data_IF_040999071715
#
_entry.id   IF_040999071715
#
_cell.length_a   1.000
_cell.length_b   1.000
_cell.length_c   1.000
_cell.angle_alpha   90.00
_cell.angle_beta   90.00
_cell.angle_gamma   90.00
#
_symmetry.space_group_name_H-M   'P 1'
#
loop_
_entity.id
_entity.type
_entity.pdbx_description
1 polymer ?
#
# COMPACT_ATOMS: atom_id res chain seq x y z
N UNK A 1 12.04 -9.07 42.29
CA UNK A 1 12.60 -10.64 42.43
C UNK A 1 13.79 -10.54 41.23
N UNK A 2 15.05 -10.23 41.45
CA UNK A 2 16.13 -10.48 39.87
C UNK A 2 15.56 -11.96 39.19
N UNK A 3 15.82 -11.12 38.05
CA UNK A 3 15.89 -12.61 37.06
C UNK A 3 16.75 -13.40 36.88
N UNK A 4 17.00 -14.46 37.39
CA UNK A 4 18.13 -15.02 37.05
C UNK A 4 18.89 -14.74 35.60
N UNK A 5 19.97 -14.93 35.09
CA UNK A 5 20.62 -14.64 34.27
C UNK A 5 20.69 -16.22 33.33
N UNK A 6 20.40 -17.02 34.60
CA UNK A 6 20.47 -19.01 33.91
C UNK A 6 19.13 -19.14 33.23
N UNK A 7 18.16 -18.77 34.05
CA UNK A 7 16.42 -18.56 33.56
C UNK A 7 16.22 -18.06 32.64
N UNK A 8 17.05 -17.07 31.91
CA UNK A 8 16.69 -16.33 30.92
C UNK A 8 17.15 -17.00 29.83
N UNK A 9 18.33 -17.80 29.93
CA UNK A 9 19.12 -18.88 28.95
C UNK A 9 19.11 -19.65 28.18
N UNK A 10 17.91 -20.64 29.34
CA UNK A 10 17.18 -21.45 29.29
C UNK A 10 15.69 -21.29 28.61
N UNK A 11 15.00 -20.47 28.72
CA UNK A 11 13.98 -20.13 27.98
C UNK A 11 13.71 -19.81 26.56
N UNK A 12 15.39 -18.87 26.55
CA UNK A 12 15.60 -18.76 25.41
C UNK A 12 16.27 -19.73 24.09
N UNK A 13 16.59 -21.25 25.00
CA UNK A 13 16.89 -22.35 24.45
C UNK A 13 15.74 -23.04 24.45
N UNK A 14 14.89 -23.04 25.15
CA UNK A 14 13.97 -23.77 24.82
C UNK A 14 12.66 -23.17 23.83
N UNK A 15 12.88 -21.97 23.59
CA UNK A 15 12.10 -21.68 22.55
C UNK A 15 12.80 -21.97 21.18
N UNK A 16 14.32 -21.72 21.17
CA UNK A 16 14.77 -22.42 20.33
C UNK A 16 14.58 -23.41 19.68
N UNK A 17 14.63 -24.80 20.44
CA UNK A 17 14.35 -26.43 20.97
C UNK A 17 13.03 -26.26 20.55
N UNK A 18 11.83 -25.64 20.30
CA UNK A 18 10.89 -26.20 20.08
C UNK A 18 10.43 -25.21 18.89
N UNK A 19 11.21 -24.17 18.08
CA UNK A 19 11.25 -23.84 16.78
C UNK A 19 12.24 -24.91 16.28
N UNK A 20 12.53 -25.92 16.32
CA UNK A 20 13.48 -26.92 15.44
C UNK A 20 12.85 -28.14 15.76
N UNK A 21 11.51 -28.21 17.04
CA UNK A 21 10.75 -29.30 17.26
C UNK A 21 9.96 -30.02 16.39
N UNK A 22 9.30 -28.38 15.79
CA UNK A 22 7.74 -28.91 15.16
C UNK A 22 8.56 -28.98 13.44
N UNK A 23 8.23 -30.45 13.78
CA UNK A 23 8.15 -30.92 12.20
C UNK A 23 6.58 -30.52 11.89
N UNK A 24 6.64 -29.52 11.61
CA UNK A 24 5.28 -29.18 10.59
C UNK A 24 4.57 -29.81 9.47
N UNK A 25 3.81 -30.67 9.29
CA UNK A 25 3.69 -31.07 8.22
C UNK A 25 3.37 -30.39 7.32
N UNK A 26 4.00 -30.23 6.49
CA UNK A 26 4.11 -28.77 5.26
C UNK A 26 3.00 -29.17 4.61
N UNK A 27 2.28 -28.25 3.97
CA UNK A 27 1.41 -27.61 3.60
C UNK A 27 2.19 -28.02 1.90
N UNK A 28 2.45 -28.90 1.34
CA UNK A 28 3.43 -28.89 0.23
C UNK A 28 1.73 -28.93 -0.98
N UNK A 29 1.30 -27.78 -1.01
CA UNK A 29 0.33 -26.94 -2.00
C UNK A 29 1.51 -26.52 -2.91
N UNK A 30 1.14 -26.18 -4.14
CA UNK A 30 1.64 -25.40 -5.02
C UNK A 30 2.23 -24.38 -5.03
N UNK A 31 3.23 -24.06 -5.22
CA UNK A 31 4.26 -22.77 -5.24
C UNK A 31 4.36 -22.19 -6.65
N UNK A 32 3.42 -21.52 -7.53
CA UNK A 32 3.82 -21.20 -8.72
C UNK A 32 4.55 -19.94 -9.02
N UNK A 33 5.25 -19.54 -8.04
CA UNK A 33 6.26 -18.33 -8.28
C UNK A 33 7.25 -18.58 -7.66
N UNK A 34 7.24 -19.84 -6.88
CA UNK A 34 8.39 -20.47 -6.01
C UNK A 34 9.45 -19.72 -5.00
N UNK A 35 8.38 -18.70 -4.25
CA UNK A 35 8.56 -17.82 -3.40
C UNK A 35 8.17 -18.60 -1.89
N UNK A 36 7.30 -18.98 -1.54
CA UNK A 36 6.24 -19.51 -0.51
C UNK A 36 7.84 -19.63 0.72
N UNK A 37 8.64 -20.04 0.53
CA UNK A 37 9.87 -20.66 1.13
C UNK A 37 10.51 -19.26 1.93
N UNK A 38 10.57 -18.32 1.16
CA UNK A 38 10.79 -16.85 1.81
C UNK A 38 9.87 -16.39 2.74
N UNK A 39 8.34 -16.80 3.14
CA UNK A 39 7.57 -16.31 3.81
C UNK A 39 7.27 -17.00 5.21
N UNK A 40 8.29 -17.43 6.02
CA UNK A 40 7.83 -18.03 7.41
C UNK A 40 6.49 -18.25 8.01
N UNK A 41 5.64 -17.35 7.88
CA UNK A 41 4.34 -17.61 8.13
C UNK A 41 3.43 -18.28 7.55
N UNK A 42 3.77 -18.72 6.29
CA UNK A 42 3.27 -19.91 5.05
C UNK A 42 3.56 -21.01 5.86
N UNK A 43 4.29 -21.29 6.78
CA UNK A 43 4.39 -22.58 7.36
C UNK A 43 3.15 -23.10 8.16
N UNK A 44 2.94 -22.13 9.08
CA UNK A 44 2.27 -22.20 10.30
C UNK A 44 0.79 -21.35 10.00
N UNK A 45 0.46 -20.73 9.67
CA UNK A 45 -0.85 -19.95 9.21
C UNK A 45 -0.87 -20.16 7.32
N UNK A 46 -2.29 -20.06 7.40
CA UNK A 46 -2.78 -19.72 6.19
C UNK A 46 -3.14 -17.89 6.02
N UNK A 47 -2.26 -16.68 5.70
CA UNK A 47 -2.35 -15.88 5.75
C UNK A 47 -2.58 -14.88 4.59
N UNK A 48 -3.90 -14.74 4.34
CA UNK A 48 -5.17 -14.03 3.30
C UNK A 48 -5.34 -12.56 3.90
N UNK A 49 -4.01 -11.99 4.17
CA UNK A 49 -4.63 -10.30 5.29
C UNK A 49 -3.39 -9.73 4.39
N UNK A 50 -3.05 -9.83 3.25
CA UNK A 50 -1.79 -8.36 2.92
C UNK A 50 -2.26 -7.05 3.07
N UNK A 51 -3.53 -7.11 2.65
CA UNK A 51 -4.29 -5.80 2.12
C UNK A 51 -4.11 -4.98 3.81
N UNK A 52 -3.84 -5.53 4.86
CA UNK A 52 -3.79 -4.82 5.90
C UNK A 52 -2.11 -4.80 6.37
N UNK A 53 -1.49 -5.71 6.83
CA UNK A 53 -0.02 -5.46 7.37
C UNK A 53 0.30 -6.84 6.10
N UNK A 54 1.55 -6.77 5.68
CA UNK A 54 1.93 -7.72 4.46
C UNK A 54 3.10 -8.40 5.17
N UNK A 55 3.42 -9.65 5.60
CA UNK A 55 4.43 -10.21 5.82
C UNK A 55 5.68 -10.07 5.33
N UNK A 56 6.81 -9.91 5.47
CA UNK A 56 7.95 -9.55 5.31
C UNK A 56 9.36 -10.78 4.82
N UNK A 57 9.41 -11.07 3.38
CA UNK A 57 10.20 -12.05 2.81
C UNK A 57 11.49 -12.28 3.62
N UNK A 58 12.06 -13.21 3.70
CA UNK A 58 13.62 -13.25 4.31
C UNK A 58 14.68 -12.17 3.86
N UNK A 59 14.80 -12.54 2.44
CA UNK A 59 15.67 -11.14 1.97
C UNK A 59 15.65 -10.04 2.67
N UNK A 60 14.54 -9.46 2.87
CA UNK A 60 14.39 -7.94 3.06
C UNK A 60 14.51 -8.05 4.63
N UNK A 61 14.37 -8.97 5.55
CA UNK A 61 14.49 -9.74 6.91
C UNK A 61 16.38 -9.44 7.48
N UNK A 62 16.99 -9.93 5.98
CA UNK A 62 18.45 -10.41 6.15
C UNK A 62 18.69 -8.90 5.67
N UNK A 63 17.94 -7.60 4.70
CA UNK A 63 18.60 -6.31 4.74
C UNK A 63 18.40 -5.85 5.84
N UNK A 64 17.40 -5.86 6.78
CA UNK A 64 17.54 -5.40 7.71
C UNK A 64 18.20 -5.40 9.41
N UNK A 65 18.76 -6.61 8.91
CA UNK A 65 19.67 -7.23 9.87
C UNK A 65 20.96 -6.76 9.60
N UNK A 66 21.20 -6.46 8.56
CA UNK A 66 22.97 -6.01 7.81
C UNK A 66 22.85 -4.47 7.83
N UNK A 67 21.42 -3.72 8.02
CA UNK A 67 21.88 -2.25 8.12
C UNK A 67 22.22 -2.24 9.31
N UNK A 68 21.35 -2.57 10.40
CA UNK A 68 21.66 -3.00 12.41
C UNK A 68 22.99 -3.21 12.85
N UNK A 69 23.23 -4.13 12.11
CA UNK A 69 24.91 -4.38 12.36
C UNK A 69 25.38 -3.26 11.76
N UNK A 70 25.76 -3.11 10.72
CA UNK A 70 26.51 -2.11 9.74
C UNK A 70 26.81 -0.78 10.65
N UNK A 71 25.71 -0.29 11.34
CA UNK A 71 25.33 0.82 11.84
C UNK A 71 25.73 0.18 13.35
N UNK A 72 25.44 -0.51 13.90
CA UNK A 72 26.17 -0.62 15.44
C UNK A 72 27.83 -1.57 15.60
N UNK A 73 28.40 -1.35 13.93
CA UNK A 73 30.14 -2.02 14.30
C UNK A 73 31.05 -0.98 13.54
N UNK A 74 30.11 0.37 12.75
CA UNK A 74 31.04 1.39 12.31
C UNK A 74 30.30 2.74 11.55
N UNK A 75 30.89 4.04 12.03
CA UNK A 75 30.33 4.56 11.42
C UNK A 75 29.29 5.45 9.87
N UNK A 76 28.48 5.29 10.45
CA UNK A 76 27.55 5.31 8.75
C UNK A 76 27.72 6.59 8.10
N UNK A 77 28.32 6.66 6.64
CA UNK A 77 28.27 7.80 5.93
C UNK A 77 27.18 8.18 4.88
N UNK A 78 26.45 9.30 5.40
CA UNK A 78 25.95 10.10 4.64
C UNK A 78 25.48 9.89 3.46
N UNK A 79 26.41 9.45 2.54
CA UNK A 79 26.70 9.33 0.91
C UNK A 79 25.91 8.07 0.43
N UNK A 80 26.20 7.40 1.34
CA UNK A 80 25.96 5.57 1.41
C UNK A 80 24.77 5.34 1.75
N UNK A 81 23.92 6.50 2.23
CA UNK A 81 22.34 6.27 2.77
C UNK A 81 21.79 7.21 2.11
N UNK A 82 22.39 8.52 1.11
CA UNK A 82 21.66 8.61 0.33
C UNK A 82 22.19 8.33 -1.14
N UNK A 83 22.92 7.34 -1.55
CA UNK A 83 22.72 6.16 -2.33
C UNK A 83 21.75 5.45 -2.62
N UNK A 84 21.49 4.80 -1.19
CA UNK A 84 19.74 3.88 -1.06
C UNK A 84 18.45 4.50 -1.48
N UNK A 85 18.82 5.62 -1.21
CA UNK A 85 17.48 6.80 -1.51
C UNK A 85 17.03 7.06 -3.07
N UNK A 86 18.60 7.09 -3.16
CA UNK A 86 18.43 7.22 -4.68
C UNK A 86 18.88 5.86 -5.62
N UNK A 87 18.75 5.02 -5.32
CA UNK A 87 18.38 2.98 -6.06
C UNK A 87 16.86 2.91 -5.41
N UNK A 88 16.46 3.28 -4.43
CA UNK A 88 14.98 2.92 -4.32
C UNK A 88 14.07 4.08 -5.28
N UNK A 89 14.48 5.31 -5.61
CA UNK A 89 13.66 5.67 -6.38
C UNK A 89 13.94 5.48 -7.74
N UNK A 90 15.14 4.93 -8.14
CA UNK A 90 15.08 3.93 -9.32
C UNK A 90 14.37 3.35 -9.67
N UNK A 91 13.99 2.37 -8.76
CA UNK A 91 13.42 1.20 -8.66
C UNK A 91 12.36 1.36 -8.80
N UNK A 92 11.09 2.03 -7.75
CA UNK A 92 9.92 2.66 -7.80
C UNK A 92 10.07 3.24 -9.09
N UNK A 93 10.46 4.16 -9.43
CA UNK A 93 10.06 4.76 -10.99
C UNK A 93 9.75 4.23 -12.20
N UNK A 94 10.93 2.62 -11.94
CA UNK A 94 10.52 1.69 -13.03
C UNK A 94 9.42 1.03 -12.72
N UNK A 95 9.03 0.36 -11.38
CA UNK A 95 7.43 -0.38 -11.54
C UNK A 95 6.78 0.36 -11.56
N UNK A 96 6.80 1.59 -11.72
CA UNK A 96 5.40 2.96 -11.81
C UNK A 96 5.27 3.31 -13.42
N UNK A 97 6.44 3.29 -13.81
CA UNK A 97 6.66 3.77 -15.40
C UNK A 97 6.94 5.61 -15.01
N UNK A 98 7.79 5.50 -14.43
CA UNK A 98 8.19 6.95 -14.03
C UNK A 98 9.85 7.51 -13.98
N UNK A 99 9.86 8.36 -13.74
CA UNK A 99 11.76 8.56 -13.67
C UNK A 99 11.82 8.87 -12.61
N UNK A 100 13.38 8.95 -11.89
CA UNK A 100 13.91 8.96 -10.38
C UNK A 100 13.32 10.84 -9.90
N UNK A 101 13.74 11.61 -10.90
CA UNK A 101 13.57 13.00 -10.93
C UNK A 101 11.50 12.97 -10.59
N UNK A 102 10.95 12.33 -10.59
CA UNK A 102 9.30 12.12 -10.37
C UNK A 102 9.11 11.49 -9.26
N UNK A 103 10.12 10.61 -8.33
CA UNK A 103 10.23 10.34 -7.06
C UNK A 103 10.60 10.97 -5.92
N UNK A 104 9.97 11.24 -5.00
CA UNK A 104 10.38 11.61 -3.66
C UNK A 104 9.90 10.13 -2.94
N UNK A 105 10.40 10.31 -1.38
CA UNK A 105 10.35 9.18 -0.73
C UNK A 105 9.40 10.10 0.79
N UNK A 106 8.38 9.87 1.19
CA UNK A 106 7.90 10.06 2.47
C UNK A 106 7.60 9.78 3.80
N UNK A 107 7.04 9.50 4.44
CA UNK A 107 6.88 8.51 6.09
C UNK A 107 5.62 7.59 5.38
N UNK A 108 4.44 8.27 4.70
CA UNK A 108 3.35 7.74 4.81
C UNK A 108 2.11 8.00 3.65
N UNK A 109 1.22 7.27 2.97
CA UNK A 109 0.67 7.34 2.10
C UNK A 109 -0.47 8.38 2.55
N UNK A 110 -0.81 8.66 3.09
CA UNK A 110 -1.59 9.90 3.67
C UNK A 110 -1.07 11.20 3.96
N UNK A 111 0.49 10.97 3.89
CA UNK A 111 1.11 11.97 3.65
C UNK A 111 1.64 12.96 2.38
N UNK A 112 1.63 11.54 1.78
CA UNK A 112 1.85 12.08 0.03
C UNK A 112 0.55 13.26 -0.43
N UNK A 113 -0.77 12.64 0.09
CA UNK A 113 -2.20 13.61 -0.23
C UNK A 113 -2.56 14.95 0.60
N UNK A 114 -1.59 14.71 1.72
CA UNK A 114 -1.43 15.73 2.14
C UNK A 114 -0.80 17.42 1.77
N UNK A 115 0.59 16.26 1.58
CA UNK A 115 1.42 17.25 0.64
C UNK A 115 0.53 17.91 -0.89
N UNK A 116 -0.02 17.44 -1.78
CA UNK A 116 -0.75 17.96 -2.74
C UNK A 116 -1.77 18.79 -2.49
N UNK A 117 -2.41 18.38 -1.04
CA UNK A 117 -3.97 19.05 -0.96
C UNK A 117 -3.19 20.35 -0.29
N UNK A 118 -2.52 20.57 0.55
CA UNK A 118 -1.75 21.51 1.14
C UNK A 118 -1.18 22.72 0.29
N UNK A 119 0.06 21.90 -0.82
CA UNK A 119 0.91 22.51 -1.78
C UNK A 119 -0.13 23.38 -2.99
N UNK A 120 -0.53 22.64 -3.69
CA UNK A 120 -1.66 23.49 -4.83
C UNK A 120 -2.60 25.06 -4.22
N UNK A 121 -2.36 25.06 -2.59
CA UNK A 121 -3.04 26.41 -2.33
C UNK A 121 -4.63 26.20 -2.72
N UNK A 122 -4.94 25.64 -1.90
CA UNK A 122 -6.36 25.60 -2.14
C UNK A 122 -7.39 26.23 -1.15
N UNK A 123 -7.92 27.01 -1.48
CA UNK A 123 -8.84 28.34 -0.76
C UNK A 123 -10.60 28.13 -1.27
N UNK A 124 -10.76 29.00 -0.33
CA UNK A 124 -12.92 28.95 -0.33
C UNK A 124 -13.15 29.13 -1.55
N UNK A 125 -14.04 28.75 -1.82
CA UNK A 125 -14.71 28.15 -3.41
C UNK A 125 -14.16 27.14 -4.00
N UNK A 126 -13.33 26.86 -4.20
CA UNK A 126 -12.60 25.40 -4.87
C UNK A 126 -13.23 24.49 -3.96
N UNK A 127 -13.12 23.15 -4.88
CA UNK A 127 -13.83 21.88 -4.32
C UNK A 127 -12.74 20.93 -4.99
N UNK A 128 -13.10 19.71 -3.84
CA UNK A 128 -12.06 18.19 -3.95
C UNK A 128 -12.99 17.21 -4.14
N UNK A 129 -12.87 16.48 -5.12
CA UNK A 129 -13.93 15.21 -5.58
C UNK A 129 -13.54 13.83 -4.88
N UNK A 130 -13.64 13.17 -4.11
CA UNK A 130 -13.35 11.89 -4.30
C UNK A 130 -14.49 10.89 -4.48
N UNK A 131 -14.43 9.53 -3.57
CA UNK A 131 -15.33 9.10 -4.03
C UNK A 131 -15.59 8.09 -2.28
N UNK A 132 -16.61 7.32 -2.01
CA UNK A 132 -17.00 6.74 -0.78
C UNK A 132 -16.15 4.87 -0.57
N UNK A 133 -15.24 4.64 -1.57
CA UNK A 133 -14.13 3.31 -1.55
C UNK A 133 -12.81 4.11 -1.22
N UNK A 134 -12.75 5.05 -0.76
CA UNK A 134 -11.33 6.17 -0.72
C UNK A 134 -11.01 5.12 0.73
N UNK A 135 -10.04 5.35 0.97
CA UNK A 135 -9.21 5.18 2.43
C UNK A 135 -9.77 6.74 3.37
N UNK A 136 -10.49 6.07 4.58
CA UNK A 136 -10.41 7.14 6.00
C UNK A 136 -10.03 8.62 6.00
N UNK A 137 -8.58 8.04 6.02
CA UNK A 137 -7.74 9.45 6.63
C UNK A 137 -7.74 10.60 5.48
N UNK A 138 -8.17 10.06 4.43
CA UNK A 138 -8.61 11.44 2.99
C UNK A 138 -9.80 12.28 3.33
N UNK A 139 -11.25 11.52 3.99
CA UNK A 139 -12.23 12.35 4.61
C UNK A 139 -11.80 12.98 5.46
N UNK A 140 -10.67 12.36 6.40
CA UNK A 140 -10.38 13.65 8.03
C UNK A 140 -9.86 14.38 7.02
N UNK A 141 -8.77 14.02 5.72
CA UNK A 141 -8.19 15.67 5.56
C UNK A 141 -8.86 16.19 4.18
N UNK A 142 -9.82 16.26 4.17
CA UNK A 142 -11.13 17.26 3.43
C UNK A 142 -11.90 18.00 3.95
N UNK A 143 -12.34 17.16 5.29
CA UNK A 143 -13.63 18.17 6.20
C UNK A 143 -12.40 18.66 7.04
N UNK A 144 -11.32 18.73 7.63
CA UNK A 144 -10.36 19.70 8.24
C UNK A 144 -10.13 20.30 7.04
N UNK A 145 -9.43 20.56 5.82
CA UNK A 145 -9.42 21.65 5.39
C UNK A 145 -11.01 22.66 4.51
N UNK A 146 -11.87 21.58 4.20
CA UNK A 146 -13.41 22.35 4.48
C UNK A 146 -13.65 23.10 5.68
N UNK A 147 -13.51 22.81 6.95
CA UNK A 147 -13.58 23.87 8.05
C UNK A 147 -12.73 24.54 8.20
N UNK A 148 -11.01 24.53 8.05
CA UNK A 148 -10.33 25.37 7.75
C UNK A 148 -10.06 26.63 6.82
N UNK A 149 -10.69 26.04 5.41
CA UNK A 149 -10.13 26.82 4.67
C UNK A 149 -11.25 27.04 3.42
N UNK A 150 -12.55 27.07 4.01
CA UNK A 150 -14.03 26.73 3.48
C UNK A 150 -13.74 26.71 1.63
N UNK A 151 -13.16 25.00 1.71
CA UNK A 151 -13.50 24.24 0.67
C UNK A 151 -14.84 23.39 0.56
N UNK A 152 -15.48 23.11 -0.54
CA UNK A 152 -16.19 21.99 -0.69
C UNK A 152 -15.71 20.33 -1.05
N UNK A 153 -15.79 19.64 -0.21
CA UNK A 153 -15.50 18.37 -0.27
C UNK A 153 -16.89 17.44 -1.37
N UNK A 154 -16.82 16.96 -2.22
CA UNK A 154 -17.88 16.03 -2.42
C UNK A 154 -17.30 14.83 -2.95
N UNK A 155 -18.33 13.66 -2.38
CA UNK A 155 -18.27 12.55 -2.06
C UNK A 155 -19.12 11.61 -3.15
N UNK A 156 -18.54 10.84 -3.99
CA UNK A 156 -19.20 10.16 -5.50
C UNK A 156 -19.60 9.03 -4.46
N UNK A 157 -20.69 8.60 -4.74
CA UNK A 157 -20.96 7.31 -4.14
C UNK A 157 -20.75 5.93 -4.95
N UNK A 158 -20.57 5.01 -4.80
CA UNK A 158 -20.46 3.86 -5.10
C UNK A 158 -21.85 3.03 -5.13
N UNK A 159 -21.83 2.46 -6.55
CA UNK A 159 -23.24 1.48 -6.89
C UNK A 159 -22.41 -0.18 -7.18
N UNK A 160 -23.16 -0.26 -6.17
CA UNK A 160 -22.32 -2.27 -5.68
C UNK A 160 -21.20 -2.63 -5.41
N UNK A 161 -20.98 -1.58 -4.96
CA UNK A 161 -19.56 -1.39 -4.89
C UNK A 161 -18.53 -1.12 -6.14
N UNK A 162 -19.01 -0.23 -7.24
CA UNK A 162 -17.96 0.08 -8.17
C UNK A 162 -18.57 1.32 -7.97
N UNK A 163 -17.54 2.22 -8.88
CA UNK A 163 -17.55 3.78 -9.55
C UNK A 163 -16.47 3.92 -10.50
N UNK A 164 -17.64 4.34 -11.66
CA UNK A 164 -16.65 4.61 -12.72
C UNK A 164 -16.83 6.09 -13.15
N UNK A 165 -16.44 6.52 -14.38
CA UNK A 165 -16.21 7.93 -14.24
C UNK A 165 -17.12 8.91 -14.64
N UNK A 166 -18.12 8.45 -14.88
CA UNK A 166 -19.55 8.52 -15.24
C UNK A 166 -19.97 9.24 -14.19
N UNK A 167 -19.77 8.59 -12.65
CA UNK A 167 -20.39 8.76 -11.64
C UNK A 167 -19.59 10.25 -11.06
N UNK A 168 -18.69 10.46 -11.47
CA UNK A 168 -17.44 11.30 -10.89
C UNK A 168 -18.21 12.70 -12.16
N UNK A 169 -18.81 12.93 -13.24
CA UNK A 169 -18.98 13.83 -14.04
C UNK A 169 -19.85 14.79 -13.24
N UNK A 170 -21.25 14.78 -12.61
CA UNK A 170 -21.88 15.34 -12.03
C UNK A 170 -21.23 16.03 -11.16
N UNK A 171 -20.02 15.68 -10.43
CA UNK A 171 -19.43 16.11 -8.86
C UNK A 171 -18.32 16.84 -9.81
N UNK A 172 -17.90 16.91 -11.15
CA UNK A 172 -16.11 18.13 -11.33
C UNK A 172 -16.95 18.82 -11.78
N UNK A 173 -16.17 20.07 -11.70
CA UNK A 173 -16.76 21.41 -12.50
C UNK A 173 -15.00 21.86 -12.30
N UNK A 174 -15.44 23.38 -12.97
CA UNK A 174 -14.23 24.33 -13.14
C UNK A 174 -13.49 24.83 -12.11
N UNK A 175 -14.41 24.33 -10.73
CA UNK A 175 -13.82 24.69 -9.25
C UNK A 175 -13.14 23.23 -8.67
N UNK A 176 -13.44 22.26 -9.10
CA UNK A 176 -13.06 21.41 -8.95
C UNK A 176 -10.88 21.43 -9.11
N UNK A 177 -10.42 21.46 -7.68
CA UNK A 177 -8.63 21.51 -7.85
C UNK A 177 -8.06 19.92 -7.60
N UNK A 178 -8.58 19.53 -7.16
CA UNK A 178 -7.91 18.00 -6.62
C UNK A 178 -9.29 16.60 -7.29
N UNK A 179 -9.28 15.54 -7.83
CA UNK A 179 -9.87 14.58 -7.78
C UNK A 179 -9.03 13.41 -7.55
N UNK A 180 -8.99 12.84 -6.20
CA UNK A 180 -8.73 12.07 -5.14
C UNK A 180 -9.64 10.05 -5.36
N UNK A 181 -8.60 8.66 -5.93
CA UNK A 181 -9.46 7.72 -5.87
C UNK A 181 -8.29 6.99 -5.07
N UNK A 182 -8.92 6.05 -4.32
CA UNK A 182 -7.84 5.22 -4.11
C UNK A 182 -7.72 3.94 -5.47
N UNK A 183 -6.26 3.60 -5.67
CA UNK A 183 -6.14 2.64 -7.21
C UNK A 183 -7.00 1.67 -7.03
N UNK A 184 -6.65 0.74 -5.68
CA UNK A 184 -7.31 -0.19 -5.11
C UNK A 184 -8.06 0.00 -4.32
N UNK A 185 -9.61 -0.48 -4.17
CA UNK A 185 -10.38 0.13 -2.62
C UNK A 185 -9.75 -0.98 -1.26
N UNK A 186 -9.80 -0.41 -0.50
CA UNK A 186 -9.23 -0.91 0.62
C UNK A 186 -10.57 -1.85 1.26
N UNK A 187 -11.78 -1.32 0.84
CA UNK A 187 -12.89 -1.87 1.34
C UNK A 187 -13.61 -2.78 0.72
N UNK A 188 -13.52 -3.36 -0.71
CA UNK A 188 -14.01 -4.43 -1.45
C UNK A 188 -13.01 -4.85 -2.56
N UNK A 189 -11.31 -4.41 -2.35
CA UNK A 189 -10.72 -4.40 -3.61
C UNK A 189 -10.84 -4.45 -4.84
N UNK A 190 -12.02 -3.23 -5.27
CA UNK A 190 -12.60 -2.52 -6.47
C UNK A 190 -10.84 -1.72 -7.08
N UNK A 191 -10.91 -1.96 -8.32
CA UNK A 191 -9.75 -1.38 -8.83
C UNK A 191 -10.56 -0.45 -10.15
N UNK A 192 -10.06 1.24 -9.70
CA UNK A 192 -10.70 1.97 -10.55
C UNK A 192 -10.12 1.42 -11.90
N UNK A 193 -10.75 2.22 -13.04
CA UNK A 193 -10.75 2.50 -14.32
C UNK A 193 -9.74 4.16 -14.12
N UNK A 194 -8.55 4.29 -14.32
CA UNK A 194 -7.89 5.28 -13.81
C UNK A 194 -7.88 6.42 -14.88
N UNK A 195 -7.78 6.21 -16.35
CA UNK A 195 -7.35 7.01 -16.97
C UNK A 195 -8.91 7.70 -18.11
N UNK A 196 -9.85 7.44 -17.43
CA UNK A 196 -11.77 7.81 -17.91
C UNK A 196 -11.68 9.45 -16.49
N UNK A 197 -11.07 8.94 -15.59
CA UNK A 197 -11.46 10.05 -14.58
C UNK A 197 -10.27 10.47 -14.41
N UNK A 198 -9.12 10.16 -15.24
CA UNK A 198 -8.12 11.31 -15.67
C UNK A 198 -8.31 12.43 -16.41
N UNK A 199 -8.86 11.45 -17.07
CA UNK A 199 -9.13 12.82 -18.80
C UNK A 199 -10.77 13.87 -17.99
N UNK A 200 -10.95 13.13 -17.37
CA UNK A 200 -12.29 13.75 -16.96
C UNK A 200 -12.23 14.92 -15.98
N UNK A 201 -10.99 14.99 -14.84
CA UNK A 201 -10.38 15.58 -13.98
C UNK A 201 -9.47 17.21 -14.82
N UNK A 202 -8.93 16.31 -16.12
CA UNK A 202 -7.66 17.42 -16.29
C UNK A 202 -8.63 18.34 -17.55
N UNK A 203 -10.09 17.86 -18.17
CA UNK A 203 -11.10 18.66 -19.04
C UNK A 203 -11.24 19.72 -17.94
N UNK A 204 -10.99 19.87 -16.61
CA UNK A 204 -11.83 20.58 -15.79
C UNK A 204 -10.58 21.36 -15.23
N UNK A 205 -9.35 21.10 -15.77
CA UNK A 205 -8.03 21.69 -15.18
C UNK A 205 -7.30 21.66 -13.69
N UNK A 206 -8.27 20.39 -13.08
CA UNK A 206 -8.12 19.41 -11.71
C UNK A 206 -6.98 19.03 -12.12
N UNK A 207 -6.09 18.01 -10.71
CA UNK A 207 -4.82 17.82 -10.87
C UNK A 207 -6.07 15.95 -9.94
N UNK A 208 -5.24 15.12 -11.04
CA UNK A 208 -5.53 13.83 -10.58
C UNK A 208 -4.54 12.83 -9.84
N UNK A 209 -5.56 12.59 -8.25
CA UNK A 209 -4.42 11.84 -7.12
C UNK A 209 -4.82 10.66 -6.75
N UNK A 210 -3.75 9.77 -7.14
CA UNK A 210 -3.78 7.87 -6.66
C UNK A 210 -3.43 8.02 -5.05
N UNK A 211 -4.19 7.56 -4.61
CA UNK A 211 -3.92 6.37 -3.05
C UNK A 211 -3.31 5.21 -4.26
N UNK A 212 -2.22 4.75 -3.67
CA UNK A 212 -1.81 3.26 -5.01
C UNK A 212 -1.17 2.14 -3.91
N UNK A 213 -1.49 2.42 -2.39
CA UNK A 213 -0.92 1.47 -1.63
C UNK A 213 -1.56 0.01 -1.45
N UNK A 214 -2.45 0.07 -1.75
CA UNK A 214 -3.27 -1.43 -2.16
C UNK A 214 -2.85 -2.02 -3.39
N UNK A 215 -2.54 -0.64 -4.24
CA UNK A 215 -1.77 -1.44 -5.76
C UNK A 215 -0.32 -1.44 -6.33
N UNK A 216 0.72 -0.60 -5.89
CA UNK A 216 1.55 -1.13 -6.12
C UNK A 216 2.12 -2.44 -5.38
N UNK A 217 2.87 -3.31 -6.08
CA UNK A 217 3.69 -4.65 -5.72
C UNK A 217 2.37 -5.70 -6.12
N UNK A 218 1.28 -5.23 -6.07
CA UNK A 218 0.00 -6.72 -6.10
C UNK A 218 -0.10 -6.26 -7.64
N UNK A 219 -0.29 -5.13 -8.23
CA UNK A 219 -0.97 -5.14 -9.81
C UNK A 219 0.27 -4.69 -11.05
N UNK A 220 0.16 -4.70 -12.00
CA UNK A 220 1.11 -3.94 -12.96
C UNK A 220 0.39 -2.52 -13.15
N UNK A 221 1.60 -1.67 -13.27
CA UNK A 221 0.78 -0.01 -13.35
C UNK A 221 1.82 0.42 -13.97
N UNK A 222 0.79 1.72 -14.43
CA UNK A 222 1.59 2.48 -15.46
C UNK A 222 0.92 4.14 -15.26
N UNK A 223 1.40 4.99 -14.79
CA UNK A 223 1.26 5.66 -13.99
C UNK A 223 0.88 7.29 -14.99
N UNK A 224 1.37 6.99 -16.67
CA UNK A 224 1.30 7.30 -17.49
C UNK A 224 0.45 7.03 -18.23
N UNK A 225 0.15 5.55 -18.46
CA UNK A 225 -1.07 5.15 -19.14
C UNK A 225 -2.52 5.81 -18.68
N UNK A 226 -2.32 5.78 -17.06
CA UNK A 226 -3.53 6.33 -16.19
C UNK A 226 -3.78 7.91 -16.14
N UNK A 227 -2.71 8.19 -16.71
CA UNK A 227 -3.01 9.77 -16.67
C UNK A 227 -2.88 10.50 -14.93
N UNK A 228 -2.21 9.67 -14.09
CA UNK A 228 -2.15 10.08 -12.73
C UNK A 228 -1.16 11.53 -12.79
N UNK A 229 -1.33 12.40 -11.93
CA UNK A 229 -0.50 13.54 -11.99
C UNK A 229 0.48 12.96 -10.52
N UNK A 230 0.17 12.77 -9.18
CA UNK A 230 0.55 12.29 -8.71
C UNK A 230 -0.17 11.22 -7.50
N UNK A 231 1.31 10.30 -7.25
CA UNK A 231 0.63 8.93 -6.47
C UNK A 231 1.47 8.94 -4.96
N UNK A 232 1.19 8.33 -3.90
CA UNK A 232 1.52 7.79 -2.90
C UNK A 232 1.37 6.45 -2.53
N UNK A 233 2.57 5.74 -1.83
CA UNK A 233 2.46 4.23 -1.44
C UNK A 233 3.42 4.08 -0.61
N UNK A 234 2.86 3.44 0.75
CA UNK A 234 3.32 3.05 1.79
C UNK A 234 4.01 1.82 1.73
N UNK A 235 5.07 1.65 2.23
CA UNK A 235 5.64 0.63 1.96
C UNK A 235 5.31 -0.75 2.40
N UNK A 236 4.64 -1.01 3.58
CA UNK A 236 3.92 -1.76 4.45
C UNK A 236 3.12 -2.94 4.17
N UNK A 237 2.60 -2.54 3.16
CA UNK A 237 1.68 -3.90 2.52
C UNK A 237 2.17 -4.54 1.85
N UNK A 238 1.57 -4.54 0.18
CA UNK A 238 2.25 -5.23 -0.77
C UNK A 238 3.90 -5.29 -1.39
N UNK A 239 4.25 -3.98 -0.93
CA UNK A 239 5.85 -3.69 -0.70
C UNK A 239 6.29 -4.68 -0.23
N UNK A 240 5.76 -4.80 1.14
CA UNK A 240 6.29 -6.23 2.21
C UNK A 240 7.29 -5.59 2.96
N UNK A 241 7.62 -4.28 2.90
CA UNK A 241 8.28 -3.79 3.85
C UNK A 241 7.98 -2.65 5.26
N UNK A 242 8.93 -1.79 5.61
CA UNK A 242 8.24 -1.54 7.04
C UNK A 242 8.02 -0.05 7.18
N UNK A 243 7.16 0.04 7.94
CA UNK A 243 6.63 1.64 7.93
C UNK A 243 7.72 2.47 8.04
N UNK A 244 7.39 4.01 7.97
CA UNK A 244 8.02 5.17 7.95
C UNK A 244 8.69 5.29 6.37
N UNK A 245 8.40 4.72 5.39
CA UNK A 245 8.57 5.15 3.92
C UNK A 245 7.80 4.87 3.32
N UNK A 246 7.48 6.13 2.09
CA UNK A 246 6.47 5.99 1.25
C UNK A 246 7.43 6.36 -0.29
N UNK A 247 7.09 5.77 -1.26
CA UNK A 247 7.82 5.93 -2.05
C UNK A 247 6.24 7.05 -2.52
N UNK A 248 6.54 8.32 -3.39
CA UNK A 248 5.63 9.59 -3.56
C UNK A 248 6.43 9.77 -5.34
N UNK A 249 4.98 9.98 -6.17
CA UNK A 249 5.30 10.06 -7.52
C UNK A 249 4.79 11.20 -7.46
N UNK A 250 5.34 12.24 -8.33
CA UNK A 250 4.43 13.52 -8.61
C UNK A 250 5.05 13.76 -10.21
N UNK A 251 3.82 13.86 -11.12
CA UNK A 251 4.70 14.37 -12.68
C UNK A 251 5.18 15.63 -12.50
N UNK A 252 6.18 15.58 -13.70
CA UNK A 252 7.06 16.43 -14.00
C UNK A 252 6.15 17.93 -14.20
N UNK A 253 4.89 17.70 -14.98
CA UNK A 253 4.06 18.85 -15.13
C UNK A 253 3.67 19.82 -14.23
N UNK A 254 3.71 19.07 -13.26
CA UNK A 254 3.00 19.46 -11.75
C UNK A 254 4.07 19.82 -10.44
N UNK A 255 5.04 19.05 -11.04
CA UNK A 255 6.19 19.33 -9.87
C UNK A 255 6.18 21.24 -9.21
N UNK A 256 6.14 21.74 -10.11
CA UNK A 256 6.67 23.30 -10.34
C UNK A 256 5.53 23.85 -8.98
N UNK A 257 3.99 23.44 -10.10
CA UNK A 257 2.69 23.72 -9.39
C UNK A 257 2.29 23.58 -8.05
N UNK A 258 3.13 22.22 -6.97
CA UNK A 258 2.93 22.49 -6.09
C UNK A 258 4.22 23.01 -4.77
N UNK A 259 3.38 23.92 -4.01
CA UNK A 259 4.49 24.22 -2.81
C UNK A 259 5.22 23.02 -2.39
N UNK A 260 6.05 23.38 -1.50
CA UNK A 260 6.49 22.47 -0.33
C UNK A 260 6.16 23.21 0.89
N UNK A 261 5.40 22.43 1.70
CA UNK A 261 4.82 22.87 3.29
C UNK A 261 5.57 22.36 4.15
N UNK A 262 6.65 21.56 3.64
CA UNK A 262 8.35 21.14 4.66
C UNK A 262 9.41 20.84 3.44
N UNK A 263 10.04 22.39 4.33
CA UNK A 263 11.58 22.87 4.02
C UNK A 263 12.60 22.43 4.93
N UNK A 264 13.39 21.58 4.22
CA UNK A 264 14.80 21.19 4.90
C UNK A 264 15.67 21.20 4.15
N UNK A 265 17.13 20.58 4.99
CA UNK A 265 18.45 20.71 3.91
C UNK A 265 18.35 19.79 2.74
N UNK A 266 17.29 18.27 3.29
CA UNK A 266 17.42 17.52 1.58
C UNK A 266 16.31 18.13 0.53
N UNK A 267 15.66 19.08 0.95
CA UNK A 267 14.89 19.35 -0.55
C UNK A 267 15.70 21.25 -0.80
N UNK A 268 17.19 21.16 -0.46
CA UNK A 268 17.76 22.30 -1.25
C UNK A 268 18.66 21.58 -1.91
N UNK A 269 18.70 22.50 -3.45
CA UNK A 269 19.46 22.02 -4.66
C UNK A 269 20.84 22.84 -4.45
N UNK A 270 20.82 24.12 -3.73
CA UNK A 270 21.73 24.99 -3.70
C UNK A 270 21.93 25.75 -2.39
N UNK A 271 22.35 26.09 -1.72
CA UNK A 271 22.79 27.08 -0.51
C UNK A 271 23.78 27.83 -0.58
N UNK A 272 22.91 29.49 -0.47
CA UNK A 272 24.08 30.47 -1.01
C UNK A 272 24.42 31.02 0.28
N UNK A 273 25.57 32.12 0.25
CA UNK A 273 25.45 33.30 1.46
C UNK A 273 24.23 33.81 2.19
N UNK A 274 24.78 33.98 3.13
CA UNK A 274 23.14 35.04 4.05
C UNK A 274 21.91 33.98 4.28
N UNK A 275 21.98 32.44 4.14
CA UNK A 275 20.79 31.71 4.37
C UNK A 275 19.97 31.72 3.07
N UNK A 276 20.40 31.85 2.50
CA UNK A 276 19.54 31.97 1.37
C UNK A 276 19.95 30.74 0.81
N UNK A 277 18.55 30.17 -0.18
CA UNK A 277 18.55 28.93 -0.71
C UNK A 277 17.75 28.36 -1.86
N UNK A 278 18.03 27.46 -2.58
CA UNK A 278 17.10 26.76 -3.92
C UNK A 278 16.86 25.96 -3.79
N UNK A 279 15.71 25.47 -3.77
CA UNK A 279 14.88 24.38 -3.94
C UNK A 279 15.39 23.36 -5.06
N UNK A 280 15.11 22.04 -4.47
CA UNK A 280 15.26 20.83 -5.66
C UNK A 280 13.98 21.22 -7.12
N UNK A 281 14.02 20.93 -8.02
CA UNK A 281 12.99 21.14 -9.04
C UNK A 281 12.40 19.48 -9.20
N UNK A 282 12.62 18.37 -8.18
CA UNK A 282 12.38 16.92 -8.48
C UNK A 282 11.21 16.60 -7.60
N UNK A 283 10.62 15.55 -7.39
CA UNK A 283 10.02 15.18 -6.42
C UNK A 283 10.65 14.92 -4.99
N UNK A 284 12.07 15.32 -4.95
CA UNK A 284 13.08 15.28 -3.43
C UNK A 284 12.76 16.24 -2.93
N UNK A 285 12.29 17.56 -3.48
CA UNK A 285 11.54 19.09 -2.45
C UNK A 285 10.58 18.82 -1.51
N UNK A 286 10.02 17.44 -1.73
CA UNK A 286 8.99 17.37 -0.25
C UNK A 286 9.70 16.49 0.25
N UNK A 287 10.95 16.00 0.55
CA UNK A 287 11.54 15.28 1.27
C UNK A 287 11.97 16.02 2.79
N UNK A 288 12.12 17.25 2.80
CA UNK A 288 12.49 17.79 3.88
C UNK A 288 13.66 17.52 4.62
N UNK A 289 13.68 16.79 5.45
CA UNK A 289 14.84 16.39 6.76
C UNK A 289 15.39 15.02 6.64
N UNK A 290 16.11 15.04 7.51
CA UNK A 290 16.37 13.02 7.69
C UNK A 290 14.77 12.23 7.91
N UNK A 291 15.20 10.85 7.26
CA UNK A 291 14.17 9.88 7.55
C UNK A 291 14.39 8.86 8.05
N UNK A 292 13.69 7.82 7.89
CA UNK A 292 13.71 6.23 8.16
C UNK A 292 14.86 5.65 7.32
N UNK A 293 15.62 5.57 7.89
CA UNK A 293 16.69 4.99 6.71
C UNK A 293 16.76 3.38 6.62
N UNK A 294 16.67 3.39 7.99
CA UNK A 294 16.34 1.56 7.94
C UNK A 294 14.85 1.01 7.15
N UNK A 295 14.07 1.96 7.19
CA UNK A 295 12.88 0.96 6.47
C UNK A 295 13.37 1.53 5.29
N UNK A 296 13.92 2.66 4.67
CA UNK A 296 14.41 2.93 3.01
C UNK A 296 15.20 1.27 2.45
N UNK A 297 16.21 1.24 3.34
CA UNK A 297 17.30 -0.01 3.18
C UNK A 297 16.52 -1.38 3.07
N UNK A 298 15.01 -1.30 3.52
CA UNK A 298 14.10 -2.74 3.69
C UNK A 298 13.89 -2.60 2.10
N UNK A 299 13.07 -1.40 2.40
CA UNK A 299 12.08 -0.95 0.81
C UNK A 299 13.40 -1.07 -0.38
N UNK A 300 14.57 -0.87 -0.20
CA UNK A 300 15.32 -1.30 -1.43
C UNK A 300 15.32 -2.78 -1.44
N UNK A 301 15.40 -3.50 -0.88
CA UNK A 301 15.28 -4.99 -0.40
C UNK A 301 14.62 -5.79 -1.13
N UNK A 302 13.15 -4.87 -0.63
CA UNK A 302 11.23 -5.56 -0.83
C UNK A 302 11.59 -5.07 -2.72
N UNK A 303 11.95 -4.17 -3.18
CA UNK A 303 11.80 -3.71 -4.94
C UNK A 303 12.38 -4.69 -5.40
N UNK A 304 13.89 -4.87 -4.84
CA UNK A 304 14.61 -5.98 -6.08
C UNK A 304 14.06 -7.35 -5.82
N UNK A 305 13.46 -7.43 -4.65
CA UNK A 305 12.98 -9.02 -4.72
C UNK A 305 11.68 -8.80 -5.23
N UNK A 306 10.67 -7.64 -5.51
CA UNK A 306 9.51 -7.66 -6.44
C UNK A 306 10.04 -7.69 -7.51
N UNK A 307 11.05 -6.87 -7.92
CA UNK A 307 11.55 -7.00 -9.53
C UNK A 307 12.02 -8.60 -9.69
N UNK A 308 12.63 -8.99 -8.84
CA UNK A 308 12.81 -10.64 -9.45
C UNK A 308 11.64 -11.79 -9.55
N UNK A 309 10.87 -10.93 -9.22
CA UNK A 309 9.91 -12.61 -9.36
C UNK A 309 9.22 -12.19 -10.25
N UNK A 310 8.58 -10.26 -10.91
CA UNK A 310 8.13 -9.69 -11.63
C UNK A 310 6.74 -9.61 -11.51
N UNK A 311 6.47 -8.50 -11.39
CA UNK A 311 4.96 -7.63 -10.83
C UNK A 311 3.82 -8.02 -11.59
N UNK A 312 4.09 -8.32 -13.28
CA UNK A 312 3.14 -8.76 -14.20
C UNK A 312 2.48 -10.28 -13.39
N UNK A 313 3.67 -11.23 -13.27
CA UNK A 313 3.82 -12.59 -12.39
C UNK A 313 2.67 -12.88 -11.38
N UNK A 314 3.21 -11.86 -10.18
CA UNK A 314 2.59 -11.21 -9.34
C UNK A 314 0.55 -10.94 -9.35
N UNK A 315 0.58 -10.47 -9.84
CA UNK A 315 -1.15 -9.72 -10.34
C UNK A 315 -1.23 -11.25 -11.03
N UNK A 316 -1.00 -11.23 -12.22
CA UNK A 316 -1.77 -12.75 -12.79
C UNK A 316 -2.38 -14.06 -11.62
N UNK A 317 -1.22 -14.03 -11.07
CA UNK A 317 -1.29 -15.12 -9.57
C UNK A 317 -2.29 -14.62 -8.86
N UNK A 318 -2.28 -13.44 -8.13
CA UNK A 318 -3.15 -13.30 -7.07
C UNK A 318 -4.29 -12.66 -7.49
N UNK A 319 -4.54 -12.59 -8.82
CA UNK A 319 -5.77 -12.27 -9.09
C UNK A 319 -6.49 -13.27 -9.61
N UNK A 320 -6.22 -14.18 -10.16
CA UNK A 320 -6.54 -15.51 -10.23
C UNK A 320 -7.25 -16.31 -9.17
N UNK A 321 -6.39 -16.44 -7.57
CA UNK A 321 -6.77 -16.50 -6.68
C UNK A 321 -7.71 -16.07 -5.89
N UNK A 322 -7.90 -14.89 -6.25
CA UNK A 322 -9.31 -13.73 -5.88
C UNK A 322 -10.31 -14.12 -6.70
N UNK A 323 -9.93 -14.45 -7.69
CA UNK A 323 -11.11 -14.71 -8.89
C UNK A 323 -11.97 -16.10 -8.84
N UNK A 324 -10.72 -16.87 -7.94
CA UNK A 324 -11.19 -18.76 -7.33
C UNK A 324 -12.35 -18.39 -5.94
N UNK A 325 -11.53 -17.44 -5.24
CA UNK A 325 -12.52 -17.04 -3.91
C UNK A 325 -13.70 -16.60 -4.22
N UNK A 326 -13.71 -15.38 -5.42
CA UNK A 326 -15.31 -14.56 -5.44
C UNK A 326 -16.13 -15.89 -5.99
N UNK A 327 -15.65 -16.30 -6.73
CA UNK A 327 -16.24 -17.69 -7.39
C UNK A 327 -17.35 -18.35 -6.78
N UNK A 328 -16.38 -19.01 -6.03
CA UNK A 328 -16.77 -20.10 -4.61
C UNK A 328 -17.59 -19.25 -3.88
N UNK A 329 -17.27 -18.58 -3.25
CA UNK A 329 -18.20 -17.46 -2.48
C UNK A 329 -19.78 -17.74 -2.96
N UNK A 330 -19.80 -16.99 -4.49
CA UNK A 330 -21.16 -16.69 -5.26
C UNK A 330 -21.66 -17.99 -5.32
N UNK A 331 -20.86 -18.92 -5.60
CA UNK A 331 -21.37 -20.70 -5.80
C UNK A 331 -21.93 -20.85 -4.13
N UNK A 332 -21.38 -20.47 -3.05
CA UNK A 332 -21.95 -21.17 -1.65
C UNK A 332 -22.99 -19.98 -1.72
N UNK A 333 -23.34 -18.92 -2.18
CA UNK A 333 -24.50 -17.88 -1.98
C UNK A 333 -24.37 -16.57 -1.10
N UNK A 334 -23.19 -16.63 -0.75
CA UNK A 334 -22.32 -15.18 0.00
C UNK A 334 -22.88 -13.63 -0.90
N UNK A 335 -23.27 -12.96 -0.40
CA UNK A 335 -23.59 -11.84 -0.75
C UNK A 335 -21.88 -10.96 -0.76
N UNK A 336 -21.12 -10.83 -2.10
CA UNK A 336 -19.98 -10.46 -2.07
C UNK A 336 -20.34 -9.16 -2.38
N UNK A 337 -19.09 -8.09 -2.08
CA UNK A 337 -19.57 -6.76 -1.91
C UNK A 337 -17.97 -6.79 -2.73
N UNK A 338 -17.18 -7.18 -3.31
CA UNK A 338 -16.36 -6.73 -4.29
C UNK A 338 -17.20 -6.98 -5.63
N UNK A 339 -16.81 -5.93 -6.56
CA UNK A 339 -17.69 -6.07 -8.00
C UNK A 339 -17.32 -7.63 -8.95
N UNK A 340 -18.01 -8.23 -9.52
CA UNK A 340 -17.93 -9.37 -10.30
C UNK A 340 -17.01 -8.90 -11.56
N UNK A 341 -16.01 -9.90 -11.84
CA UNK A 341 -14.66 -9.66 -12.82
C UNK A 341 -13.88 -8.00 -12.70
N UNK A 342 -13.87 -8.15 -11.29
CA UNK A 342 -12.88 -7.25 -10.67
C UNK A 342 -11.32 -7.92 -10.65
N UNK A 343 -10.11 -7.17 -10.87
CA UNK A 343 -8.66 -7.34 -11.33
C UNK A 343 -8.05 -6.75 -10.19
N UNK A 344 -8.04 -7.16 -8.73
CA UNK A 344 -7.11 -7.23 -7.59
C UNK A 344 -7.34 -8.27 -6.72
N UNK A 345 -6.14 -8.43 -5.66
CA UNK A 345 -6.41 -9.77 -5.44
C UNK A 345 -7.30 -9.19 -3.74
N UNK A 346 -7.85 -8.50 -3.60
CA UNK A 346 -9.00 -8.19 -2.32
C UNK A 346 -10.45 -8.32 -2.98
N UNK A 347 -10.93 -9.35 -1.93
CA UNK A 347 -12.36 -10.23 -2.39
C UNK A 347 -12.88 -9.97 -0.29
N UNK A 348 -13.88 -9.04 -0.61
CA UNK A 348 -14.78 -8.84 0.48
C UNK A 348 -16.27 -9.44 0.69
N UNK A 349 -16.56 -10.34 1.52
CA UNK A 349 -17.96 -10.61 1.57
C UNK A 349 -18.80 -10.26 2.42
N UNK A 350 -20.11 -10.18 2.93
CA UNK A 350 -20.93 -9.43 3.69
C UNK A 350 -21.14 -10.95 4.69
N UNK A 351 -20.77 -10.74 5.84
CA UNK A 351 -21.17 -11.66 6.41
C UNK A 351 -22.41 -11.89 7.39
N UNK A 352 -23.41 -13.32 7.24
CA UNK A 352 -24.36 -13.42 8.00
C UNK A 352 -24.89 -13.17 9.42
N UNK A 353 -23.69 -13.46 10.03
CA UNK A 353 -22.94 -14.40 11.66
C UNK A 353 -22.48 -13.18 12.43
N UNK A 354 -22.46 -12.90 13.84
CA UNK A 354 -22.05 -12.06 14.44
C UNK A 354 -20.82 -11.99 14.37
N UNK A 355 -20.03 -10.94 14.40
CA UNK A 355 -18.07 -10.79 14.31
C UNK A 355 -17.56 -11.79 14.98
N UNK A 356 -17.57 -11.97 16.37
CA UNK A 356 -17.39 -12.86 17.26
C UNK A 356 -17.14 -14.51 16.88
N UNK A 357 -18.42 -14.95 16.26
CA UNK A 357 -18.23 -15.87 15.70
C UNK A 357 -17.84 -16.13 14.07
N UNK A 358 -17.72 -15.30 13.60
CA UNK A 358 -17.11 -15.26 12.32
C UNK A 358 -15.01 -15.07 12.50
N UNK A 359 -14.83 -14.43 13.45
CA UNK A 359 -13.52 -14.58 13.96
C UNK A 359 -12.76 -15.94 14.48
N UNK A 360 -14.21 -16.48 15.75
CA UNK A 360 -13.71 -17.50 16.28
C UNK A 360 -13.28 -19.10 14.99
N UNK A 361 -14.72 -18.57 13.73
CA UNK A 361 -14.44 -19.55 12.92
C UNK A 361 -12.97 -19.46 12.22
N UNK A 362 -12.72 -18.59 11.31
CA UNK A 362 -11.18 -18.39 10.81
C UNK A 362 -10.27 -18.68 11.92
N UNK A 363 -9.99 -18.26 13.29
CA UNK A 363 -9.14 -18.45 13.92
C UNK A 363 -8.68 -20.07 14.07
N UNK A 364 -10.01 -21.15 14.25
CA UNK A 364 -9.64 -22.34 14.61
C UNK A 364 -8.90 -22.56 13.36
N UNK A 365 -9.23 -22.61 12.13
CA UNK A 365 -8.95 -22.99 11.31
C UNK A 365 -7.78 -22.02 11.06
N UNK A 366 -6.92 -21.43 11.63
CA UNK A 366 -5.36 -20.76 11.26
C UNK A 366 -5.72 -20.33 9.86
N UNK A 367 -6.59 -19.43 9.95
CA UNK A 367 -6.49 -18.46 8.70
C UNK A 367 -7.03 -17.43 9.04
N UNK A 368 -5.98 -15.96 8.89
CA UNK A 368 -5.94 -15.11 8.97
C UNK A 368 -6.17 -14.17 7.78
N UNK A 369 -7.71 -13.31 8.56
CA UNK A 369 -8.40 -12.44 7.30
C UNK A 369 -8.65 -10.48 7.79
N UNK A 370 -9.29 -9.94 7.05
CA UNK A 370 -10.06 -8.88 7.82
C UNK A 370 -11.13 -9.06 8.33
N UNK A 371 -12.12 -9.72 9.69
CA UNK A 371 -13.22 -9.77 10.22
C UNK A 371 -13.81 -8.58 10.55
N UNK A 372 -14.50 -7.26 9.98
CA UNK A 372 -14.80 -5.78 11.10
C UNK A 372 -16.46 -5.81 10.08
N UNK A 373 -17.03 -4.85 10.98
CA UNK A 373 -18.48 -4.20 10.30
C UNK A 373 -19.28 -5.18 10.04
N UNK A 374 -19.49 -6.69 9.98
CA UNK A 374 -20.22 -7.64 9.21
C UNK A 374 -19.09 -8.28 8.03
N UNK A 375 -18.32 -7.69 7.91
CA UNK A 375 -17.52 -8.32 6.81
C UNK A 375 -16.42 -9.04 7.00
N UNK A 376 -16.08 -10.10 6.08
CA UNK A 376 -14.76 -10.48 6.24
C UNK A 376 -13.62 -10.05 4.46
N UNK A 377 -13.04 -9.28 4.56
CA UNK A 377 -11.72 -8.92 4.08
C UNK A 377 -11.20 -10.27 3.53
N UNK A 378 -10.68 -10.94 2.52
CA UNK A 378 -9.32 -11.63 2.25
C UNK A 378 -8.90 -11.21 1.21
N UNK A 379 -7.44 -11.70 1.29
CA UNK A 379 -6.46 -10.64 0.38
C UNK A 379 -5.11 -11.73 0.21
N UNK A 380 -5.14 -12.62 -0.74
CA UNK A 380 -4.16 -13.30 -0.45
C UNK A 380 -2.90 -12.90 -1.20
N UNK A 381 -1.58 -13.16 -1.71
CA UNK A 381 -0.52 -12.63 -2.06
C UNK A 381 0.10 -13.44 -2.79
N UNK A 382 1.64 -13.30 -2.85
CA UNK A 382 2.21 -13.55 -3.73
C UNK A 382 2.74 -15.56 -3.47
N UNK A 383 2.57 -15.38 -1.92
CA UNK A 383 3.19 -16.75 -1.36
C UNK A 383 2.00 -17.83 -1.05
N UNK A 384 0.68 -17.42 -1.42
CA UNK A 384 -0.54 -18.00 -1.34
C UNK A 384 -0.84 -19.05 -2.45
N UNK A 385 -1.70 -20.02 -2.28
CA UNK A 385 -2.13 -20.94 -3.20
C UNK A 385 -3.28 -21.45 -3.23
N UNK A 386 -3.70 -21.65 -4.58
CA UNK A 386 -5.62 -22.31 -4.79
C UNK A 386 -5.42 -23.09 -3.13
N UNK A 387 -5.00 -24.56 -2.65
CA UNK A 387 -5.03 -25.02 -1.71
C UNK A 387 -5.92 -24.28 -0.54
N UNK A 388 -5.25 -23.35 -0.23
CA UNK A 388 -5.08 -22.81 0.98
C UNK A 388 -6.39 -21.43 0.46
N UNK A 389 -7.51 -21.17 -0.76
CA UNK A 389 -8.56 -20.40 -1.04
C UNK A 389 -9.56 -21.53 -1.14
N UNK A 390 -9.00 -23.20 -1.04
CA UNK A 390 -10.29 -24.00 -1.08
C UNK A 390 -10.49 -23.78 0.39
N UNK A 391 -9.51 -24.04 1.16
CA UNK A 391 -9.61 -23.92 3.19
C UNK A 391 -10.53 -22.50 3.14
N UNK A 392 -10.14 -21.22 3.03
CA UNK A 392 -10.69 -20.51 3.16
C UNK A 392 -12.51 -20.63 2.69
N UNK A 393 -12.72 -21.00 1.71
CA UNK A 393 -13.95 -21.60 1.08
C UNK A 393 -14.94 -22.19 2.01
N UNK A 394 -13.86 -23.70 2.30
CA UNK A 394 -14.84 -24.42 3.78
C UNK A 394 -15.16 -23.82 5.05
N UNK A 395 -14.16 -22.81 5.50
CA UNK A 395 -14.85 -22.25 6.58
C UNK A 395 -15.72 -21.20 6.26
N UNK A 396 -15.89 -20.23 5.01
CA UNK A 396 -16.87 -19.26 4.61
C UNK A 396 -18.80 -20.18 4.47
N UNK A 397 -18.24 -21.51 3.94
CA UNK A 397 -19.57 -22.03 3.94
C UNK A 397 -20.32 -22.33 4.76
N UNK A 398 -19.57 -22.04 5.97
CA UNK A 398 -20.74 -22.48 7.33
C UNK A 398 -20.83 -20.61 7.87
N UNK A 399 -20.76 -19.77 7.46
CA UNK A 399 -21.44 -18.47 7.91
C UNK A 399 -22.20 -17.72 6.80
N UNK A 400 -22.85 -18.48 6.00
CA UNK A 400 -24.05 -18.13 5.04
C UNK A 400 -24.94 -17.84 6.05
#
# INVERSE_FOLDING_TARGET
MPIDRRSFVAAAAVAAARIAGAQSKSHQGLDPLGVRGDFPIASDHIFLNSAYIAPTPRAVVAASHAYIESKSARPMQLSTLMATNDAVRAQFARIVNATPDEIGLLNSTGEGESVIANGIGLRAGDNVVIDDLHYNTEFVLYRALEASRGIELRIVKNKDGAVTAKDFEPHIDRRTRIVSVAWVSHLNGFRHDMRPIADLAHAHGALFYADAVQAVGMIDLDVRAAGVDALCCGSYKWLMAEFGVAPFFVSREIIDRIQSDRIGEFSVARAEPDYRYQLLRTARKFEGTSRAFGAVSQLQASLSYLEKVGIARIEEHTVGLAQRLYEGLVKQGHRVFTPSGNRSSIVTLNCGRPIADTRAAFQTAHIEVTVRNGQVRVAPALFNNADEIEKCLDVTQHLV
#
